data_IF_274537385387
#
_entry.id   IF_274537385387
#
_cell.length_a   1.000
_cell.length_b   1.000
_cell.length_c   1.000
_cell.angle_alpha   90.00
_cell.angle_beta   90.00
_cell.angle_gamma   90.00
#
_symmetry.space_group_name_H-M   'P 1'
#
loop_
_entity.id
_entity.type
_entity.pdbx_description
1 polymer ?
#
# COMPACT_ATOMS: atom_id res chain seq x y z
N UNK A 1 28.35 43.74 -43.24
CA UNK A 1 27.53 45.26 -43.31
C UNK A 1 26.66 45.46 -42.42
N UNK A 2 27.10 46.03 -41.32
CA UNK A 2 26.03 47.24 -41.38
C UNK A 2 24.41 47.35 -41.17
N UNK A 3 23.85 47.58 -39.96
CA UNK A 3 23.25 48.60 -39.15
C UNK A 3 22.81 48.19 -37.83
N UNK A 4 23.62 49.03 -36.69
CA UNK A 4 22.71 48.84 -35.60
C UNK A 4 21.63 50.66 -35.75
N UNK A 5 20.84 50.49 -34.58
CA UNK A 5 20.27 51.94 -33.96
C UNK A 5 20.06 51.24 -32.43
N UNK A 6 20.31 52.06 -31.98
CA UNK A 6 20.14 52.12 -30.41
C UNK A 6 19.40 53.52 -30.64
N UNK A 7 18.01 53.62 -29.76
CA UNK A 7 18.17 55.03 -29.40
C UNK A 7 16.62 55.05 -27.53
N UNK A 8 16.82 54.73 -26.78
CA UNK A 8 16.69 56.05 -25.64
C UNK A 8 15.24 56.76 -25.69
N UNK A 9 14.88 57.17 -24.35
CA UNK A 9 14.82 57.48 -23.58
C UNK A 9 13.66 57.97 -22.53
N UNK A 10 13.38 58.14 -20.98
CA UNK A 10 13.71 58.82 -20.31
C UNK A 10 12.31 60.07 -20.07
N UNK A 11 11.91 59.44 -18.69
CA UNK A 11 11.19 60.73 -17.63
C UNK A 11 10.84 60.21 -16.79
N UNK A 12 11.28 60.33 -15.44
CA UNK A 12 11.18 61.37 -14.36
C UNK A 12 10.08 62.21 -14.09
N UNK A 13 9.40 62.54 -13.59
CA UNK A 13 9.89 63.42 -12.32
C UNK A 13 8.91 63.01 -10.57
N UNK A 14 8.54 64.25 -9.82
CA UNK A 14 9.02 63.66 -8.66
C UNK A 14 7.66 64.00 -7.80
N UNK A 15 7.72 63.61 -6.22
CA UNK A 15 6.69 64.94 -5.50
C UNK A 15 7.11 64.10 -4.00
N UNK A 16 8.09 65.07 -3.74
CA UNK A 16 8.26 65.51 -2.22
C UNK A 16 6.64 65.77 -1.86
N UNK A 17 6.66 65.61 -0.26
CA UNK A 17 6.83 65.02 1.04
C UNK A 17 5.68 65.88 2.10
N UNK A 18 5.57 65.12 3.30
CA UNK A 18 5.65 65.52 4.61
C UNK A 18 5.72 64.85 5.93
N UNK A 19 6.73 65.68 6.85
CA UNK A 19 7.08 65.33 8.06
C UNK A 19 5.84 65.19 8.90
N UNK A 20 5.30 64.26 10.00
CA UNK A 20 4.67 64.74 11.45
C UNK A 20 5.24 63.71 11.98
N UNK A 21 5.70 64.43 13.00
CA UNK A 21 5.98 64.49 13.98
C UNK A 21 4.96 63.38 15.50
N UNK A 22 4.98 62.32 15.48
CA UNK A 22 3.92 61.99 16.55
C UNK A 22 4.95 61.01 17.61
N UNK A 23 4.72 61.45 18.96
CA UNK A 23 5.71 60.24 19.93
C UNK A 23 4.39 59.09 20.50
N UNK A 24 5.25 58.35 20.16
CA UNK A 24 4.84 56.72 20.13
C UNK A 24 5.16 56.13 22.13
N UNK A 25 4.92 55.92 22.67
CA UNK A 25 5.16 55.49 23.95
C UNK A 25 5.95 54.12 24.22
N UNK A 26 6.60 54.23 24.18
CA UNK A 26 8.04 52.61 24.75
C UNK A 26 7.19 51.94 25.56
N UNK A 27 6.44 51.02 24.82
CA UNK A 27 5.79 49.76 25.77
C UNK A 27 6.59 48.65 25.65
N UNK A 28 6.98 48.04 26.95
CA UNK A 28 8.05 47.18 27.58
C UNK A 28 7.94 45.72 26.37
N UNK A 29 8.85 45.70 25.48
CA UNK A 29 9.27 43.94 25.16
C UNK A 29 8.32 43.00 25.82
N UNK A 30 7.45 42.30 24.73
CA UNK A 30 7.00 40.80 25.14
C UNK A 30 7.58 40.24 24.11
N UNK A 31 8.35 38.98 24.19
CA UNK A 31 9.07 38.56 23.52
C UNK A 31 8.43 37.51 22.30
N UNK A 32 8.63 38.52 21.16
CA UNK A 32 8.21 37.18 20.25
C UNK A 32 9.16 36.09 19.70
N UNK A 33 8.76 35.00 20.55
CA UNK A 33 9.45 33.63 20.08
C UNK A 33 8.77 32.44 21.04
N UNK A 34 8.31 31.99 20.74
CA UNK A 34 7.10 30.38 21.29
C UNK A 34 6.14 31.03 21.62
N UNK A 35 4.69 31.25 21.36
CA UNK A 35 3.68 30.85 21.73
C UNK A 35 2.46 30.71 20.33
N UNK A 36 2.93 29.68 19.30
CA UNK A 36 2.10 29.37 18.05
C UNK A 36 2.30 28.50 17.77
N UNK A 37 2.69 27.62 18.93
CA UNK A 37 3.01 25.55 18.41
C UNK A 37 2.45 24.83 19.51
N UNK A 38 1.08 25.45 20.31
CA UNK A 38 0.17 24.58 20.96
C UNK A 38 -1.14 24.77 20.62
N UNK A 39 -2.03 23.58 20.00
CA UNK A 39 -3.30 23.88 19.75
C UNK A 39 -3.87 24.35 18.36
N UNK A 40 -2.97 23.59 17.16
CA UNK A 40 -3.60 23.28 16.10
C UNK A 40 -4.88 22.01 16.66
N UNK A 41 -6.13 22.13 16.51
CA UNK A 41 -6.68 21.02 16.78
C UNK A 41 -6.61 20.11 15.72
N UNK A 42 -6.86 18.49 15.88
CA UNK A 42 -6.43 17.41 15.40
C UNK A 42 -7.84 17.81 13.83
N UNK A 43 -7.70 17.93 13.11
CA UNK A 43 -8.65 17.25 11.90
C UNK A 43 -9.05 16.53 11.95
N UNK A 44 -10.64 15.83 12.85
CA UNK A 44 -11.27 14.37 12.22
C UNK A 44 -11.71 14.06 11.78
N UNK A 45 -10.29 12.56 11.10
CA UNK A 45 -10.39 11.60 10.27
C UNK A 45 -12.13 11.48 10.26
N UNK A 46 -12.54 10.79 9.30
CA UNK A 46 -13.29 10.11 8.88
C UNK A 46 -13.66 9.05 9.49
N UNK A 47 -12.67 8.44 10.05
CA UNK A 47 -12.58 6.99 10.56
C UNK A 47 -12.74 7.49 12.30
N UNK A 48 -12.43 8.68 13.00
CA UNK A 48 -12.60 9.25 14.37
C UNK A 48 -13.96 9.53 14.46
N UNK A 49 -14.42 9.78 13.34
CA UNK A 49 -15.61 10.03 13.30
C UNK A 49 -16.94 8.80 13.68
N UNK A 50 -16.37 7.30 12.92
CA UNK A 50 -17.13 6.12 12.69
C UNK A 50 -16.74 5.26 14.03
N UNK A 51 -16.11 5.41 15.31
CA UNK A 51 -15.75 4.47 15.83
C UNK A 51 -15.25 3.62 15.53
N UNK A 52 -14.24 3.92 14.56
CA UNK A 52 -13.58 2.40 13.89
C UNK A 52 -12.50 2.21 14.81
N UNK A 53 -12.13 0.96 15.52
CA UNK A 53 -11.51 0.80 16.99
C UNK A 53 -10.16 0.68 16.18
N UNK A 54 -9.33 1.68 16.69
CA UNK A 54 -7.56 1.77 16.35
C UNK A 54 -7.21 0.54 16.19
N UNK A 55 -7.03 -0.03 14.87
CA UNK A 55 -6.05 -1.05 14.96
C UNK A 55 -4.29 -0.56 14.67
N UNK A 56 -3.64 -0.40 16.29
CA UNK A 56 -2.11 -0.09 16.15
C UNK A 56 -1.93 0.24 17.49
N UNK A 57 -3.01 -0.08 18.78
CA UNK A 57 -2.30 0.18 19.96
C UNK A 57 -1.26 -1.17 20.52
N UNK A 58 0.17 -1.15 20.28
CA UNK A 58 0.85 -1.95 20.67
C UNK A 58 1.03 -3.28 21.13
N UNK A 59 -0.16 -4.30 21.01
CA UNK A 59 0.00 -6.11 20.81
C UNK A 59 -1.56 -5.95 19.96
N UNK A 60 -0.82 -6.92 18.61
CA UNK A 60 -2.17 -7.90 18.34
C UNK A 60 -2.33 -8.34 19.30
N UNK A 61 -3.89 -8.41 19.92
CA UNK A 61 -4.24 -9.41 20.56
C UNK A 61 -4.88 -10.77 20.10
N UNK A 62 -5.69 -10.09 19.07
CA UNK A 62 -6.61 -11.32 17.79
C UNK A 62 -6.47 -10.95 16.47
N UNK A 63 -6.45 -11.64 15.98
CA UNK A 63 -5.97 -11.43 14.13
C UNK A 63 -7.65 -11.46 13.96
N UNK A 64 -8.12 -10.60 13.15
CA UNK A 64 -9.49 -10.92 12.70
C UNK A 64 -9.70 -12.06 12.04
N UNK A 65 -11.03 -12.65 11.64
CA UNK A 65 -10.86 -13.84 11.27
C UNK A 65 -11.18 -14.08 9.92
N UNK A 66 -11.61 -12.41 9.47
CA UNK A 66 -11.50 -12.02 8.19
C UNK A 66 -10.90 -10.53 7.59
N UNK A 67 -9.08 -11.39 7.82
CA UNK A 67 -8.43 -10.70 7.24
C UNK A 67 -8.22 -10.81 5.85
N UNK A 68 -7.88 -9.11 5.24
CA UNK A 68 -7.36 -9.36 3.55
C UNK A 68 -6.25 -8.63 3.76
N UNK A 69 -4.88 -9.84 3.97
CA UNK A 69 -3.44 -8.76 3.92
C UNK A 69 -3.02 -8.48 2.30
N UNK A 70 -2.50 -7.59 2.34
CA UNK A 70 -1.53 -7.59 1.12
C UNK A 70 -0.37 -8.22 1.06
N UNK A 71 -0.10 -9.16 -0.11
CA UNK A 71 0.89 -10.33 -0.58
C UNK A 71 2.29 -9.24 -1.10
N UNK A 72 2.01 -8.25 -1.65
CA UNK A 72 3.29 -7.26 -2.50
C UNK A 72 4.54 -7.00 -1.47
N UNK A 73 4.35 -7.11 0.13
CA UNK A 73 5.86 -7.57 0.85
C UNK A 73 6.00 -9.27 0.78
N UNK A 74 5.27 -9.70 0.28
CA UNK A 74 6.41 -11.53 0.54
C UNK A 74 7.19 -11.59 -0.40
N UNK A 75 8.36 -12.64 -0.13
CA UNK A 75 9.67 -12.91 -0.61
C UNK A 75 8.80 -13.60 -2.36
N UNK A 76 9.77 -14.04 -2.91
CA UNK A 76 9.43 -14.68 -4.56
C UNK A 76 9.13 -16.16 -3.73
N UNK A 77 9.29 -16.50 -3.12
CA UNK A 77 9.34 -17.90 -2.47
C UNK A 77 8.00 -17.89 -2.01
N UNK A 78 7.70 -17.23 -0.93
CA UNK A 78 6.04 -17.38 -0.51
C UNK A 78 5.22 -16.84 -1.37
N UNK A 79 5.43 -16.28 -2.50
CA UNK A 79 4.24 -16.10 -3.49
C UNK A 79 4.08 -17.46 -4.38
N UNK A 80 5.10 -17.68 -4.62
CA UNK A 80 5.61 -19.10 -5.55
C UNK A 80 4.49 -20.48 -4.66
N UNK A 81 5.00 -20.30 -3.30
CA UNK A 81 4.49 -21.23 -2.42
C UNK A 81 2.91 -21.12 -2.90
N UNK A 82 2.42 -19.73 -2.35
CA UNK A 82 1.06 -19.43 -2.16
C UNK A 82 0.44 -19.94 -3.83
N UNK A 83 0.76 -19.13 -4.74
CA UNK A 83 0.46 -19.84 -6.40
C UNK A 83 0.46 -21.45 -6.75
N UNK A 84 1.45 -22.20 -6.24
CA UNK A 84 1.40 -23.66 -6.34
C UNK A 84 -0.01 -24.11 -5.35
N UNK A 85 0.12 -23.51 -3.95
CA UNK A 85 -0.87 -24.26 -2.87
C UNK A 85 -2.24 -24.00 -3.65
N UNK A 86 -2.86 -22.79 -4.39
CA UNK A 86 -4.04 -22.75 -4.33
C UNK A 86 -4.35 -23.02 -6.15
N UNK A 87 -2.94 -23.54 -6.97
CA UNK A 87 -3.53 -24.63 -7.77
C UNK A 87 -3.74 -26.03 -7.47
N UNK A 88 -3.12 -25.98 -6.65
CA UNK A 88 -3.74 -27.77 -6.14
C UNK A 88 -4.90 -28.26 -5.75
N UNK A 89 -5.15 -26.95 -4.83
CA UNK A 89 -6.53 -26.88 -4.52
C UNK A 89 -6.40 -25.34 -3.09
N UNK A 90 -7.66 -25.65 -2.65
CA UNK A 90 -7.72 -24.78 -1.14
C UNK A 90 -6.45 -24.59 -0.53
N UNK A 91 -5.60 -23.36 -0.63
CA UNK A 91 -4.37 -23.04 -0.29
C UNK A 91 -5.27 -22.66 1.44
N UNK A 92 -4.40 -23.63 2.72
CA UNK A 92 -4.30 -23.66 4.25
C UNK A 92 -3.24 -22.63 4.63
N UNK A 93 -3.80 -21.89 5.94
CA UNK A 93 -2.38 -20.64 6.45
C UNK A 93 -2.36 -21.18 7.53
N UNK A 94 -1.24 -20.78 8.34
CA UNK A 94 -1.16 -20.19 9.90
C UNK A 94 -1.06 -18.72 9.52
N UNK A 95 -2.27 -18.26 10.04
CA UNK A 95 -1.88 -17.04 10.75
C UNK A 95 -2.55 -16.28 12.07
N UNK A 96 -1.55 -15.48 13.00
CA UNK A 96 -1.41 -14.57 13.85
C UNK A 96 -1.01 -13.59 13.79
N UNK A 97 -0.79 -13.12 15.11
CA UNK A 97 -0.76 -11.57 15.15
C UNK A 97 0.87 -11.25 14.53
N UNK A 98 1.95 -12.39 14.35
CA UNK A 98 3.18 -11.88 14.00
C UNK A 98 3.31 -12.47 12.57
N UNK A 99 2.37 -13.39 12.06
CA UNK A 99 2.83 -14.33 11.10
C UNK A 99 1.72 -14.67 10.18
N UNK A 100 2.16 -14.66 8.72
CA UNK A 100 1.61 -15.75 8.11
C UNK A 100 1.91 -16.73 6.99
N UNK A 101 1.59 -17.52 6.98
CA UNK A 101 2.50 -18.59 6.55
C UNK A 101 1.39 -19.56 5.65
N UNK A 102 1.92 -19.42 4.43
CA UNK A 102 1.48 -21.33 3.69
C UNK A 102 1.90 -22.37 3.99
N UNK A 103 0.75 -23.29 4.65
CA UNK A 103 1.03 -24.58 4.91
C UNK A 103 1.04 -25.28 3.35
N UNK A 104 1.84 -25.06 3.17
CA UNK A 104 2.25 -25.90 1.56
C UNK A 104 2.07 -27.11 1.48
N UNK A 105 1.83 -28.22 2.29
CA UNK A 105 1.33 -29.54 2.50
C UNK A 105 0.06 -29.38 3.03
N UNK A 106 -0.70 -28.74 3.18
CA UNK A 106 -2.31 -28.59 3.72
C UNK A 106 -2.74 -28.07 2.63
N UNK A 107 -4.27 -28.69 2.36
CA UNK A 107 -5.05 -28.38 1.23
C UNK A 107 -6.27 -29.01 1.61
N UNK A 108 -7.33 -28.37 1.08
CA UNK A 108 -8.50 -29.02 0.98
C UNK A 108 -9.08 -28.89 -0.23
N UNK A 109 -10.27 -30.08 -0.59
CA UNK A 109 -10.83 -30.16 -2.24
C UNK A 109 -11.41 -28.98 -2.27
N UNK A 110 -10.80 -28.65 -3.53
CA UNK A 110 -11.65 -27.12 -3.77
C UNK A 110 -10.82 -26.28 -5.35
N UNK A 111 -11.79 -25.66 -6.08
CA UNK A 111 -10.71 -24.52 -6.78
C UNK A 111 -10.78 -22.65 -6.66
N UNK A 112 -10.27 -22.63 -7.55
CA UNK A 112 -10.41 -20.71 -7.81
C UNK A 112 -10.84 -20.28 -8.85
N UNK A 113 -12.23 -20.74 -9.36
CA UNK A 113 -12.99 -19.90 -10.64
C UNK A 113 -12.21 -18.27 -10.32
N UNK A 114 -12.22 -17.44 -11.79
CA UNK A 114 -11.81 -16.27 -12.10
C UNK A 114 -12.93 -15.72 -12.22
N UNK A 115 -12.92 -14.36 -11.86
CA UNK A 115 -13.80 -13.41 -11.88
C UNK A 115 -13.26 -12.25 -12.48
N UNK A 116 -13.19 -11.53 -13.44
CA UNK A 116 -12.66 -10.55 -14.37
C UNK A 116 -13.94 -9.38 -13.56
N UNK A 117 -12.99 -8.36 -13.57
CA UNK A 117 -13.55 -7.08 -13.30
C UNK A 117 -12.97 -5.77 -13.65
N UNK A 118 -13.54 -4.61 -14.05
CA UNK A 118 -13.34 -3.10 -14.89
C UNK A 118 -11.30 -3.28 -14.00
N UNK A 119 -10.27 -2.91 -14.93
CA UNK A 119 -9.16 -3.01 -14.65
C UNK A 119 -9.25 -1.54 -13.73
N UNK A 120 -8.99 -1.63 -12.64
CA UNK A 120 -8.42 -0.63 -11.49
C UNK A 120 -6.79 -0.57 -11.36
N UNK A 121 -6.37 0.42 -11.34
CA UNK A 121 -4.79 1.33 -11.02
C UNK A 121 -4.75 1.93 -9.89
N UNK A 122 -4.25 1.84 -9.01
CA UNK A 122 -4.27 2.21 -7.52
C UNK A 122 -2.46 2.33 -7.04
N UNK A 123 -2.26 3.50 -6.21
CA UNK A 123 -0.84 4.10 -5.88
C UNK A 123 -0.96 3.99 -4.13
N UNK A 124 -0.07 3.16 -3.44
CA UNK A 124 -0.35 3.65 -1.92
C UNK A 124 0.73 4.02 -1.91
N UNK A 125 1.14 5.27 -1.03
CA UNK A 125 2.44 5.90 -0.82
C UNK A 125 2.42 6.04 0.24
N UNK A 126 3.18 4.75 0.91
CA UNK A 126 3.62 4.61 2.62
C UNK A 126 4.79 5.93 3.23
N UNK A 127 4.05 6.47 3.80
CA UNK A 127 5.19 7.53 4.05
C UNK A 127 5.59 8.16 5.62
N UNK A 128 4.95 6.88 6.60
CA UNK A 128 5.71 6.86 7.62
C UNK A 128 5.52 5.66 8.45
N UNK A 129 5.07 5.15 9.72
CA UNK A 129 5.56 4.25 10.24
C UNK A 129 4.06 3.06 10.36
N UNK A 130 3.34 4.48 10.38
CA UNK A 130 1.59 4.23 10.91
C UNK A 130 0.84 3.53 9.15
N UNK A 131 1.07 4.44 8.51
CA UNK A 131 0.63 3.89 6.84
C UNK A 131 1.69 2.74 6.63
N UNK A 132 2.08 2.19 7.07
CA UNK A 132 2.56 1.08 6.64
C UNK A 132 2.23 -0.15 7.39
N UNK A 133 1.52 0.27 8.75
CA UNK A 133 0.97 -0.47 9.60
C UNK A 133 -0.48 -0.55 8.95
N UNK A 134 -1.17 0.56 8.34
CA UNK A 134 -2.60 0.02 8.11
C UNK A 134 -2.69 -0.25 6.65
N UNK A 135 -1.61 -0.59 5.63
CA UNK A 135 -1.39 -1.15 4.67
C UNK A 135 -0.86 -2.33 4.30
N UNK A 136 0.16 -2.45 5.32
CA UNK A 136 1.20 -3.57 5.01
C UNK A 136 1.62 -4.12 6.39
N UNK A 137 0.38 -5.24 6.89
CA UNK A 137 0.84 -5.76 8.06
C UNK A 137 1.57 -6.70 8.09
N UNK A 138 2.07 -7.51 7.52
CA UNK A 138 3.42 -8.69 7.90
C UNK A 138 4.66 -8.10 7.43
N UNK A 139 5.03 -6.94 6.87
CA UNK A 139 6.20 -6.29 6.07
C UNK A 139 6.88 -5.39 6.34
N UNK A 140 6.45 -4.80 7.96
CA UNK A 140 7.34 -4.00 8.58
C UNK A 140 8.63 -3.72 8.30
N UNK A 141 9.58 -5.03 8.26
CA UNK A 141 10.70 -5.21 8.79
C UNK A 141 11.57 -4.95 7.39
N UNK A 142 10.96 -5.12 6.61
CA UNK A 142 11.39 -5.24 4.76
C UNK A 142 11.44 -3.90 4.49
N UNK A 143 10.95 -3.36 4.96
CA UNK A 143 10.29 -1.50 4.38
C UNK A 143 10.88 -0.56 5.45
N UNK A 144 11.01 -1.04 6.41
CA UNK A 144 11.26 -0.43 7.66
C UNK A 144 12.60 0.75 7.43
N UNK A 145 13.49 -0.26 6.84
CA UNK A 145 15.28 1.01 6.60
C UNK A 145 14.76 1.59 5.39
N UNK A 146 14.03 1.69 4.56
CA UNK A 146 13.93 2.68 3.56
C UNK A 146 13.15 4.16 4.35
N UNK A 147 12.24 3.47 4.54
CA UNK A 147 11.21 4.97 5.70
C UNK A 147 12.38 5.37 6.39
N UNK A 148 13.25 4.66 7.38
CA UNK A 148 14.11 5.10 8.50
C UNK A 148 14.51 6.35 7.55
N UNK A 149 15.31 6.30 6.28
CA UNK A 149 16.28 6.95 5.47
C UNK A 149 15.50 8.08 5.12
N UNK A 150 14.39 8.14 5.35
CA UNK A 150 13.70 9.55 4.78
C UNK A 150 12.60 9.23 4.09
N UNK A 151 12.86 8.35 2.90
CA UNK A 151 12.15 8.12 1.85
C UNK A 151 10.78 8.01 2.30
N UNK A 152 9.48 7.37 1.16
CA UNK A 152 8.43 6.87 0.90
C UNK A 152 8.52 5.85 0.37
N UNK A 153 7.79 4.81 0.61
CA UNK A 153 7.55 3.57 0.08
C UNK A 153 5.94 3.71 -1.09
N UNK A 154 6.22 3.46 -2.31
CA UNK A 154 5.25 3.48 -3.58
C UNK A 154 4.94 2.24 -3.83
N UNK A 155 3.78 2.08 -3.29
CA UNK A 155 3.26 0.44 -3.54
C UNK A 155 2.24 0.90 -5.09
N UNK A 156 2.45 0.35 -6.23
CA UNK A 156 1.93 0.65 -7.74
C UNK A 156 0.98 -0.96 -8.05
N UNK A 157 -0.46 -0.68 -7.97
CA UNK A 157 -1.39 -2.01 -7.80
C UNK A 157 -2.02 -2.05 -9.49
N UNK A 158 -2.14 -3.30 -9.80
CA UNK A 158 -3.20 -3.21 -10.87
C UNK A 158 -3.80 -4.20 -10.73
N UNK A 159 -5.64 -3.65 -10.40
CA UNK A 159 -5.88 -4.92 -10.23
C UNK A 159 -6.90 -5.43 -11.51
N UNK A 160 -6.92 -6.88 -12.26
CA UNK A 160 -8.34 -7.32 -12.95
C UNK A 160 -9.42 -8.02 -12.92
N UNK A 161 -8.84 -8.69 -11.90
CA UNK A 161 -10.42 -9.56 -11.30
C UNK A 161 -9.63 -10.67 -9.43
N UNK A 162 -10.49 -10.94 -9.35
CA UNK A 162 -10.26 -12.10 -7.97
C UNK A 162 -10.36 -13.64 -8.67
N UNK A 163 -9.55 -14.79 -8.28
CA UNK A 163 -9.77 -15.90 -7.72
C UNK A 163 -10.30 -16.42 -6.40
N UNK A 164 -11.75 -16.88 -6.92
CA UNK A 164 -12.48 -16.85 -5.56
C UNK A 164 -13.30 -18.01 -5.39
N UNK A 165 -12.78 -19.02 -3.94
CA UNK A 165 -13.61 -20.49 -4.13
C UNK A 165 -15.04 -19.55 -3.21
N UNK A 166 -15.98 -21.18 -4.10
CA UNK A 166 -17.51 -21.04 -4.03
C UNK A 166 -17.38 -21.92 -2.46
N UNK A 167 -16.33 -22.32 -1.74
CA UNK A 167 -16.04 -22.57 -0.34
C UNK A 167 -16.73 -21.36 0.98
N UNK A 168 -18.02 -21.51 1.42
CA UNK A 168 -18.46 -20.97 2.71
C UNK A 168 -17.85 -21.23 3.69
N UNK A 169 -17.29 -22.31 4.32
CA UNK A 169 -16.64 -22.69 5.03
C UNK A 169 -15.29 -24.13 5.08
N UNK A 170 -14.80 -24.24 5.75
CA UNK A 170 -13.68 -25.48 6.33
C UNK A 170 -13.46 -25.85 7.06
N UNK A 171 -13.92 -26.93 7.62
CA UNK A 171 -13.79 -27.66 8.95
C UNK A 171 -12.45 -28.52 9.07
N UNK A 172 -11.55 -28.69 10.24
CA UNK A 172 -10.48 -29.56 10.30
C UNK A 172 -10.70 -31.00 9.72
N UNK A 173 -11.73 -31.53 9.59
CA UNK A 173 -12.04 -33.15 8.88
C UNK A 173 -12.10 -33.05 6.97
N UNK A 174 -11.90 -31.68 6.75
CA UNK A 174 -11.90 -31.28 5.77
C UNK A 174 -10.16 -31.09 4.79
N UNK A 175 -9.31 -30.99 6.15
CA UNK A 175 -7.94 -30.38 5.96
C UNK A 175 -7.00 -31.94 5.19
N UNK A 176 -6.86 -31.67 4.40
CA UNK A 176 -5.66 -32.90 3.73
C UNK A 176 -4.37 -32.73 4.15
N UNK A 177 -3.49 -33.67 4.48
CA UNK A 177 -1.84 -33.74 4.56
C UNK A 177 -1.49 -33.02 6.18
N UNK A 178 -0.07 -32.14 5.98
CA UNK A 178 0.44 -31.58 6.80
C UNK A 178 -0.25 -30.47 7.63
N UNK A 179 -1.29 -30.09 8.07
CA UNK A 179 -2.06 -29.21 8.47
C UNK A 179 -2.20 -28.90 9.94
N UNK A 180 -1.01 -29.37 10.79
CA UNK A 180 -0.78 -28.75 12.18
C UNK A 180 -0.36 -27.58 12.13
N UNK A 181 -1.15 -26.64 13.09
CA UNK A 181 -1.43 -25.05 12.89
C UNK A 181 -2.19 -24.48 12.50
N UNK A 182 -2.76 -24.98 11.62
CA UNK A 182 -3.93 -24.13 10.27
C UNK A 182 -4.83 -23.27 11.20
N UNK A 183 -5.05 -21.89 10.75
CA UNK A 183 -5.99 -21.23 11.24
C UNK A 183 -6.73 -21.04 10.56
N UNK A 184 -6.72 -20.64 8.84
CA UNK A 184 -7.31 -20.09 8.14
C UNK A 184 -7.15 -20.40 7.08
N UNK A 185 -7.96 -20.59 5.60
CA UNK A 185 -8.17 -20.29 4.64
C UNK A 185 -7.60 -19.71 3.59
N UNK A 186 -7.47 -19.56 2.01
CA UNK A 186 -7.12 -18.09 0.99
C UNK A 186 -8.68 -18.66 0.56
N UNK A 187 -9.88 -17.61 0.92
CA UNK A 187 -11.11 -17.79 0.10
C UNK A 187 -10.98 -17.18 -1.27
N UNK A 188 -10.12 -15.81 -1.31
CA UNK A 188 -10.11 -15.38 -2.49
C UNK A 188 -8.74 -14.67 -2.79
N UNK A 189 -7.69 -14.62 -3.74
CA UNK A 189 -6.65 -13.79 -4.28
C UNK A 189 -7.18 -12.61 -5.01
N UNK A 190 -7.01 -11.37 -4.88
CA UNK A 190 -7.24 -10.08 -5.71
C UNK A 190 -5.88 -10.76 -7.17
N UNK A 191 -5.80 -10.80 -8.10
CA UNK A 191 -5.60 -10.69 -9.45
C UNK A 191 -4.83 -9.47 -10.19
N UNK A 192 -3.74 -9.09 -10.17
CA UNK A 192 -3.31 -8.69 -12.06
C UNK A 192 -1.28 -8.56 -11.08
N UNK A 193 -1.14 -7.14 -11.45
CA UNK A 193 0.42 -7.03 -11.31
C UNK A 193 0.76 -6.06 -10.28
N UNK A 194 1.71 -5.78 -9.61
CA UNK A 194 2.01 -4.76 -8.74
C UNK A 194 4.01 -4.68 -8.87
N UNK A 195 4.10 -3.19 -8.72
CA UNK A 195 5.55 -3.01 -7.96
C UNK A 195 5.63 -2.38 -6.81
N UNK A 196 6.60 -2.19 -6.14
CA UNK A 196 7.30 -1.46 -4.83
C UNK A 196 8.24 -0.99 -4.72
N UNK A 197 8.69 0.01 -4.90
CA UNK A 197 9.72 1.16 -4.82
C UNK A 197 10.02 2.46 -4.15
N UNK A 198 11.29 2.24 -3.75
CA UNK A 198 11.11 4.15 -2.83
C UNK A 198 11.20 5.22 -3.29
N UNK A 199 9.92 6.07 -2.79
CA UNK A 199 9.50 7.16 -3.50
C UNK A 199 9.98 8.47 -2.76
N UNK A 200 9.35 9.45 -3.03
CA UNK A 200 9.64 10.77 -2.10
C UNK A 200 8.82 11.18 -1.77
N UNK A 201 8.07 12.04 -0.80
CA UNK A 201 7.24 12.52 -0.13
C UNK A 201 6.71 13.29 -0.87
N UNK A 202 5.35 13.74 -0.83
CA UNK A 202 4.72 14.84 -1.79
C UNK A 202 4.88 14.81 -3.39
N UNK A 203 5.06 13.84 -4.18
CA UNK A 203 5.92 13.64 -5.38
C UNK A 203 4.61 12.57 -5.41
N UNK A 204 3.23 13.21 -6.28
CA UNK A 204 2.42 12.27 -6.64
C UNK A 204 2.74 11.47 -8.11
N UNK A 205 2.82 10.23 -8.56
CA UNK A 205 3.23 9.61 -9.40
C UNK A 205 2.04 8.89 -10.43
N UNK A 206 2.19 8.61 -11.58
CA UNK A 206 1.13 7.66 -12.49
C UNK A 206 1.72 6.11 -11.95
N UNK A 207 0.99 5.32 -12.36
CA UNK A 207 1.38 3.85 -11.71
C UNK A 207 2.39 2.98 -12.74
N UNK A 208 2.23 3.60 -14.12
CA UNK A 208 3.20 3.45 -15.09
C UNK A 208 4.70 3.70 -14.41
N UNK A 209 4.65 4.75 -14.01
CA UNK A 209 5.84 5.21 -13.11
C UNK A 209 6.49 4.49 -11.91
N UNK A 210 5.83 3.71 -11.49
CA UNK A 210 5.89 2.85 -10.25
C UNK A 210 6.77 1.45 -10.95
N UNK A 211 6.10 0.91 -12.06
CA UNK A 211 5.99 -0.27 -12.60
C UNK A 211 8.07 -0.05 -13.64
N UNK A 212 8.19 1.02 -14.37
CA UNK A 212 9.17 1.80 -14.73
C UNK A 212 10.07 0.46 -14.08
N UNK A 213 11.47 0.25 -15.00
CA UNK A 213 12.45 -0.70 -15.31
C UNK A 213 13.59 0.19 -15.76
N UNK A 214 14.10 0.28 -13.98
CA UNK A 214 15.43 1.71 -14.04
C UNK A 214 16.48 0.80 -15.02
N UNK A 215 16.34 0.48 -16.44
CA UNK A 215 17.70 0.28 -17.22
C UNK A 215 18.22 1.35 -18.01
N UNK A 216 17.34 2.07 -18.48
CA UNK A 216 17.82 3.23 -19.54
C UNK A 216 17.29 4.20 -18.78
N UNK A 217 16.57 5.07 -18.44
CA UNK A 217 16.41 6.27 -18.31
C UNK A 217 16.01 7.36 -16.46
N UNK A 218 16.79 6.70 -15.79
CA UNK A 218 16.26 7.95 -14.68
C UNK A 218 17.71 8.24 -14.48
N UNK A 219 18.59 9.52 -14.22
CA UNK A 219 19.72 10.23 -13.56
C UNK A 219 19.00 10.35 -11.74
N UNK A 220 18.04 10.17 -11.44
CA UNK A 220 17.52 10.24 -9.47
C UNK A 220 18.32 9.02 -8.96
N UNK A 221 19.23 9.68 -8.17
CA UNK A 221 19.98 7.79 -7.44
C UNK A 221 19.26 7.45 -6.33
N UNK A 222 17.95 8.01 -6.17
CA UNK A 222 16.71 7.79 -5.01
C UNK A 222 16.11 6.25 -5.11
N UNK A 223 15.26 6.28 -6.13
CA UNK A 223 14.28 4.95 -6.34
C UNK A 223 14.65 4.08 -6.51
N UNK A 224 14.38 2.81 -5.69
CA UNK A 224 15.10 1.35 -5.57
C UNK A 224 13.83 0.67 -6.01
N UNK A 225 13.94 -0.18 -6.94
CA UNK A 225 12.74 -1.00 -6.71
C UNK A 225 12.94 -1.94 -5.71
N UNK A 226 11.91 -2.28 -5.12
CA UNK A 226 12.42 -3.19 -3.65
C UNK A 226 11.42 -4.49 -4.06
N UNK A 227 10.07 -4.65 -4.42
CA UNK A 227 9.43 -6.03 -5.00
C UNK A 227 8.69 -5.80 -6.34
N UNK A 228 8.32 -6.63 -6.66
CA UNK A 228 7.83 -6.40 -8.26
C UNK A 228 7.20 -7.90 -8.45
N UNK A 229 6.05 -8.04 -9.04
CA UNK A 229 5.20 -9.42 -9.66
C UNK A 229 4.20 -8.87 -11.08
N UNK A 230 3.99 -9.70 -12.02
CA UNK A 230 3.72 -9.54 -13.19
C UNK A 230 4.06 -8.69 -13.85
N UNK A 231 3.15 -7.97 -15.21
CA UNK A 231 3.30 -7.71 -16.19
C UNK A 231 1.84 -6.36 -16.34
N UNK A 232 2.63 -5.10 -16.39
CA UNK A 232 1.70 -4.02 -16.17
C UNK A 232 1.32 -3.96 -18.03
N UNK A 233 1.94 -4.09 -18.58
CA UNK A 233 1.46 -3.70 -20.63
C UNK A 233 0.58 -4.99 -20.33
N UNK A 234 0.59 -6.42 -19.90
CA UNK A 234 -0.01 -7.68 -19.95
C UNK A 234 -1.24 -7.21 -19.44
N UNK A 235 -1.36 -6.74 -18.44
CA UNK A 235 -3.09 -6.04 -17.48
C UNK A 235 -3.56 -5.40 -18.68
N UNK A 236 -2.85 -4.48 -19.42
CA UNK A 236 -3.52 -3.55 -20.50
C UNK A 236 -4.56 -4.41 -21.23
N UNK A 237 -4.63 -5.78 -21.86
CA UNK A 237 -5.70 -6.51 -22.42
C UNK A 237 -6.24 -7.33 -21.48
N UNK A 238 -6.82 -7.21 -20.05
CA UNK A 238 -7.78 -7.59 -19.24
C UNK A 238 -9.29 -7.16 -20.10
N UNK A 239 -10.06 -7.75 -19.93
CA UNK A 239 -11.25 -7.71 -19.94
C UNK A 239 -12.36 -8.14 -19.07
N UNK A 240 -13.11 -7.39 -18.09
CA UNK A 240 -14.11 -7.33 -17.37
C UNK A 240 -15.03 -8.92 -17.42
N UNK A 241 -15.35 -9.11 -18.86
CA UNK A 241 -15.92 -10.44 -19.22
C UNK A 241 -15.04 -11.65 -19.04
N UNK A 242 -13.68 -11.74 -18.86
CA UNK A 242 -12.98 -12.57 -19.01
C UNK A 242 -13.11 -14.01 -18.46
N UNK A 243 -13.35 -15.01 -18.60
CA UNK A 243 -13.43 -16.06 -17.64
C UNK A 243 -11.42 -16.73 -17.16
N UNK A 244 -10.56 -16.07 -17.43
CA UNK A 244 -9.22 -16.14 -17.42
C UNK A 244 -8.74 -14.58 -17.35
N UNK A 245 -7.21 -14.36 -16.05
CA UNK A 245 -6.57 -12.78 -16.88
C UNK A 245 -5.74 -13.63 -17.47
N UNK A 246 -4.89 -12.40 -18.25
CA UNK A 246 -4.02 -12.26 -19.32
C UNK A 246 -2.74 -13.13 -18.99
N UNK A 247 -1.91 -13.48 -19.30
CA UNK A 247 -0.81 -14.08 -19.41
C UNK A 247 0.01 -13.26 -18.61
N UNK A 248 1.09 -13.41 -18.04
CA UNK A 248 1.71 -12.43 -16.73
C UNK A 248 0.99 -11.07 -16.04
N UNK A 249 -0.37 -11.19 -15.84
CA UNK A 249 -1.29 -10.84 -15.20
C UNK A 249 -1.69 -11.43 -14.04
N UNK A 250 -1.22 -12.30 -13.56
CA UNK A 250 -2.48 -12.85 -12.93
C UNK A 250 -1.35 -13.43 -11.02
N UNK A 251 -0.57 -12.30 -10.91
CA UNK A 251 0.28 -12.33 -9.78
C UNK A 251 -1.02 -11.70 -8.61
N UNK A 252 -0.81 -12.63 -7.04
CA UNK A 252 -1.68 -12.24 -6.32
C UNK A 252 -1.09 -10.97 -5.83
N UNK A 253 -1.85 -9.97 -5.51
CA UNK A 253 -1.67 -8.94 -4.81
C UNK A 253 -2.05 -8.44 -3.58
N UNK A 254 -3.12 -9.01 -2.86
CA UNK A 254 -3.80 -9.58 -1.56
C UNK A 254 -4.43 -10.75 -1.42
N UNK A 255 -4.95 -11.24 -0.26
CA UNK A 255 -5.85 -12.45 -0.23
C UNK A 255 -6.31 -12.13 0.63
N UNK A 256 -8.07 -12.87 0.95
CA UNK A 256 -8.65 -12.97 1.53
C UNK A 256 -8.43 -14.29 2.47
N UNK A 257 -8.80 -14.01 3.89
CA UNK A 257 -8.86 -15.16 4.59
C UNK A 257 -10.11 -15.43 5.36
N UNK A 258 -10.10 -16.46 5.20
CA UNK A 258 -11.34 -16.92 5.80
C UNK A 258 -11.28 -17.83 7.51
N UNK A 259 -11.51 -17.83 8.21
CA UNK A 259 -11.18 -19.01 9.74
C UNK A 259 -11.39 -20.39 9.10
N UNK A 260 -10.63 -21.44 9.70
CA UNK A 260 -10.94 -22.62 9.94
C UNK A 260 -11.94 -22.64 10.81
N UNK A 261 -13.14 -23.61 10.89
CA UNK A 261 -14.14 -24.01 11.50
C UNK A 261 -13.83 -24.47 12.89
N UNK A 262 -13.48 -23.82 13.84
CA UNK A 262 -13.19 -25.08 15.00
C UNK A 262 -14.34 -25.97 15.29
N UNK A 263 -14.66 -26.99 15.78
CA UNK A 263 -16.10 -27.48 16.03
C UNK A 263 -16.43 -27.07 17.52
N UNK A 264 -17.50 -26.83 16.86
CA UNK A 264 -18.67 -26.27 18.20
C UNK A 264 -18.33 -27.27 19.01
N UNK A 265 -18.29 -26.74 20.59
CA UNK A 265 -17.37 -27.74 21.27
C UNK A 265 -16.41 -28.12 22.28
N UNK A 266 -15.74 -27.48 22.09
CA UNK A 266 -14.07 -27.69 22.70
C UNK A 266 -13.94 -26.44 23.72
N UNK A 267 -14.12 -26.79 24.75
CA UNK A 267 -14.31 -25.71 26.03
C UNK A 267 -12.66 -25.79 26.31
N UNK A 268 -12.21 -23.60 26.46
CA UNK A 268 -10.75 -23.26 26.75
C UNK A 268 -10.17 -23.96 27.83
#
# INVERSE_FOLDING_TARGET
MKIAVMRRAKRSNPWVGLVVLGAFAALPSCGAGKAAEVVAPKTPTAAGALGEEEWGSSSCRTVSPHAEPLVVDWTVEDRVDLESAMKAGIAVVKHDCKTLKVLKRCHAAGTYPFVGVSRKEEIIQIANADDLRMNVPLGIAKFGASLERGSTIDVGLVLVGKRTTNLRSLGPKELDGDCEGATHFVRAAHVGAFSVRTGTRGKLRAVADVFLSSAEAVTETSAKRLNKDGDLEACKASKASADAPPDQCQSATRIELAPIAVAAGAPE
#
